data_IF_689744774592
#
_entry.id   IF_689744774592
#
_cell.length_a   1.000
_cell.length_b   1.000
_cell.length_c   1.000
_cell.angle_alpha   90.00
_cell.angle_beta   90.00
_cell.angle_gamma   90.00
#
_symmetry.space_group_name_H-M   'P 1'
#
loop_
_entity.id
_entity.type
_entity.pdbx_description
1 polymer ?
#
# COMPACT_ATOMS: atom_id res chain seq x y z
N UNK A 1 -17.34 -18.56 -16.17
CA UNK A 1 -16.82 -18.59 -14.76
C UNK A 1 -17.65 -17.74 -13.83
N UNK A 2 -18.31 -18.33 -12.64
CA UNK A 2 -19.04 -17.49 -11.64
C UNK A 2 -18.17 -16.69 -11.29
N UNK A 3 -19.54 -15.57 -11.19
CA UNK A 3 -18.82 -14.57 -10.51
C UNK A 3 -18.52 -14.27 -9.01
N UNK A 4 -18.77 -15.13 -8.35
CA UNK A 4 -18.64 -15.75 -6.52
C UNK A 4 -16.99 -15.83 -7.06
N UNK A 5 -16.64 -16.91 -7.55
CA UNK A 5 -15.53 -17.90 -7.84
C UNK A 5 -13.95 -16.25 -7.86
N UNK A 6 -14.77 -15.57 -9.04
CA UNK A 6 -13.44 -14.61 -9.07
C UNK A 6 -13.74 -13.49 -8.01
N UNK A 7 -14.65 -12.46 -7.46
CA UNK A 7 -14.98 -11.98 -6.48
C UNK A 7 -14.34 -12.88 -4.96
N UNK A 8 -14.36 -14.21 -4.58
CA UNK A 8 -13.58 -14.26 -4.33
C UNK A 8 -11.85 -14.76 -3.98
N UNK A 9 -11.37 -15.19 -5.08
CA UNK A 9 -9.67 -15.22 -5.79
C UNK A 9 -9.17 -13.45 -5.50
N UNK A 10 -10.21 -12.30 -6.12
CA UNK A 10 -9.61 -10.76 -6.23
C UNK A 10 -9.73 -10.59 -4.84
N UNK A 11 -10.96 -11.57 -4.09
CA UNK A 11 -10.65 -10.61 -2.03
C UNK A 11 -9.88 -11.11 -1.29
N UNK A 12 -9.41 -12.32 -1.80
CA UNK A 12 -8.12 -12.81 -1.42
C UNK A 12 -6.89 -12.55 -1.97
N UNK A 13 -6.67 -12.02 -2.67
CA UNK A 13 -5.44 -11.32 -3.10
C UNK A 13 -5.45 -9.84 -2.83
N UNK A 14 -6.38 -9.33 -2.84
CA UNK A 14 -6.82 -7.86 -1.90
C UNK A 14 -6.06 -7.92 -0.48
N UNK A 15 -6.44 -9.07 0.32
CA UNK A 15 -6.32 -9.29 1.85
C UNK A 15 -4.82 -9.42 2.02
N UNK A 16 -4.28 -10.18 0.76
CA UNK A 16 -2.82 -10.69 1.07
C UNK A 16 -1.65 -9.46 0.61
N UNK A 17 -2.70 -8.51 -0.42
CA UNK A 17 -1.84 -7.47 -0.86
C UNK A 17 -1.74 -6.50 0.52
N UNK A 18 -2.81 -6.48 0.96
CA UNK A 18 -2.76 -5.75 2.43
C UNK A 18 -1.84 -6.52 3.54
N UNK A 19 -1.99 -7.38 3.77
CA UNK A 19 -1.32 -7.90 4.59
C UNK A 19 0.75 -7.73 4.81
N UNK A 20 0.79 -8.00 3.25
CA UNK A 20 2.12 -7.86 2.78
C UNK A 20 2.66 -6.47 3.19
N UNK A 21 1.71 -5.33 2.52
CA UNK A 21 2.08 -4.16 2.75
C UNK A 21 2.42 -3.58 4.18
N UNK A 22 1.15 -4.11 5.43
CA UNK A 22 1.94 -3.61 6.54
C UNK A 22 2.82 -4.55 7.20
N UNK A 23 3.20 -5.34 6.74
CA UNK A 23 4.42 -6.10 7.10
C UNK A 23 5.51 -5.35 6.98
N UNK A 24 5.55 -4.97 5.28
CA UNK A 24 6.40 -3.75 5.17
C UNK A 24 6.62 -2.34 5.55
N UNK A 25 5.56 -1.70 6.10
CA UNK A 25 5.36 -0.68 7.34
C UNK A 25 6.32 -1.19 8.28
N UNK A 26 5.24 -1.97 8.94
CA UNK A 26 6.30 -2.27 10.50
C UNK A 26 7.52 -2.81 10.00
N UNK A 27 8.26 -3.58 8.91
CA UNK A 27 9.29 -3.59 9.02
C UNK A 27 10.07 -1.93 8.80
N UNK A 28 9.96 -1.45 7.83
CA UNK A 28 10.32 0.15 7.71
C UNK A 28 10.70 0.73 9.14
N UNK A 29 9.02 0.92 9.93
CA UNK A 29 9.44 1.47 10.83
C UNK A 29 10.45 0.90 12.23
N UNK A 30 10.78 -0.72 11.87
CA UNK A 30 11.48 -1.48 13.09
C UNK A 30 12.63 -1.29 13.08
N UNK A 31 13.41 -1.04 11.44
CA UNK A 31 14.52 -0.74 10.93
C UNK A 31 15.25 0.82 10.57
N UNK A 32 14.59 1.22 10.10
CA UNK A 32 14.74 3.15 9.80
C UNK A 32 14.21 3.76 11.39
N UNK A 33 13.19 3.10 11.69
CA UNK A 33 12.61 4.43 12.80
C UNK A 33 11.95 5.55 12.53
N UNK A 34 11.69 6.44 12.94
CA UNK A 34 11.69 8.04 12.89
C UNK A 34 12.30 8.63 12.50
N UNK A 35 12.79 8.47 10.96
CA UNK A 35 14.05 9.43 10.76
C UNK A 35 13.74 10.47 9.23
N UNK A 36 14.04 11.58 9.33
CA UNK A 36 13.82 12.12 7.98
C UNK A 36 13.51 11.58 6.87
N UNK A 37 14.49 10.61 6.61
CA UNK A 37 14.84 9.59 5.55
C UNK A 37 13.19 8.93 5.14
N UNK A 38 12.67 8.41 6.12
CA UNK A 38 11.50 7.61 5.77
C UNK A 38 10.26 8.47 6.01
N UNK A 39 10.40 9.30 6.28
CA UNK A 39 9.26 10.39 6.20
C UNK A 39 8.98 10.85 4.73
N UNK A 40 10.53 11.42 4.04
CA UNK A 40 10.63 11.48 2.79
C UNK A 40 10.48 10.57 1.80
N UNK A 41 10.46 9.60 1.96
CA UNK A 41 9.91 8.30 1.33
C UNK A 41 8.39 8.35 1.21
N UNK A 42 7.76 8.37 2.65
CA UNK A 42 6.38 8.00 2.74
C UNK A 42 5.86 9.40 2.03
N UNK A 43 6.38 10.82 1.99
CA UNK A 43 5.73 12.09 1.25
C UNK A 43 5.81 12.15 -0.22
N UNK A 44 7.33 11.34 -0.80
CA UNK A 44 7.06 10.61 -2.36
C UNK A 44 5.75 10.43 -2.86
N UNK A 45 5.60 9.16 -2.46
CA UNK A 45 4.18 8.49 -2.61
C UNK A 45 2.90 9.27 -2.62
N UNK A 46 3.08 10.49 -1.72
CA UNK A 46 1.41 11.59 -1.65
C UNK A 46 1.51 11.86 -2.95
N UNK A 47 2.95 12.98 -3.39
CA UNK A 47 2.59 13.59 -4.77
C UNK A 47 1.97 12.97 -5.91
N UNK A 48 2.22 12.01 -6.50
CA UNK A 48 1.73 11.21 -7.72
C UNK A 48 0.02 11.57 -7.09
N UNK A 49 -0.13 10.57 -6.17
CA UNK A 49 -1.68 10.29 -5.36
C UNK A 49 -2.48 12.15 -5.36
N UNK A 50 -1.59 12.48 -5.17
CA UNK A 50 -1.99 14.21 -5.23
C UNK A 50 -3.00 14.26 -6.62
N UNK A 51 -1.76 14.09 -7.46
CA UNK A 51 -2.10 14.91 -9.25
C UNK A 51 -2.99 13.50 -9.46
N UNK A 52 -2.92 12.83 -9.53
CA UNK A 52 -3.97 11.56 -9.98
C UNK A 52 -5.06 11.87 -9.29
N UNK A 53 -5.87 12.47 -8.30
CA UNK A 53 -6.74 13.03 -7.91
C UNK A 53 -7.06 14.08 -7.98
N UNK A 54 -6.25 15.35 -8.58
CA UNK A 54 -6.69 16.35 -9.30
C UNK A 54 -7.43 16.05 -11.02
N UNK A 55 -6.62 15.52 -11.23
CA UNK A 55 -7.02 15.35 -12.56
C UNK A 55 -7.69 14.13 -13.31
N UNK A 56 -8.22 13.27 -11.68
CA UNK A 56 -9.27 12.03 -12.31
C UNK A 56 -10.96 13.16 -11.99
#
# INVERSE_FOLDING_TARGET
MSLFKNASTIGVMTLLSRVLGFVRDVLLARVFGATPATDAFFVVFKIPNFFRRLFA
#
